data_IF_961905186154
#
_entry.id   IF_961905186154
#
_cell.length_a   1.000
_cell.length_b   1.000
_cell.length_c   1.000
_cell.angle_alpha   90.00
_cell.angle_beta   90.00
_cell.angle_gamma   90.00
#
_symmetry.space_group_name_H-M   'P 1'
#
loop_
_entity.id
_entity.type
_entity.pdbx_description
1 polymer ?
#
# COMPACT_ATOMS: atom_id res chain seq x y z
N UNK A 1 9.25 72.81 -21.09
CA UNK A 1 8.30 73.02 -21.80
C UNK A 1 7.47 72.52 -21.37
N UNK A 2 6.34 72.98 -20.51
CA UNK A 2 5.21 71.92 -20.31
C UNK A 2 4.08 71.58 -21.98
N UNK A 3 3.70 70.42 -21.92
CA UNK A 3 2.75 70.17 -22.65
C UNK A 3 1.20 69.37 -21.69
N UNK A 4 0.37 69.76 -21.74
CA UNK A 4 -0.60 68.92 -20.93
C UNK A 4 -1.58 67.52 -21.80
N UNK A 5 -1.96 66.94 -21.12
CA UNK A 5 -3.01 66.02 -21.36
C UNK A 5 -3.38 65.78 -22.89
N UNK A 6 -4.63 64.71 -22.77
CA UNK A 6 -5.51 63.54 -22.26
C UNK A 6 -5.62 62.57 -21.57
N UNK A 7 -6.53 62.11 -21.53
CA UNK A 7 -6.77 60.68 -21.00
C UNK A 7 -7.34 59.73 -21.80
N UNK A 8 -6.90 58.49 -21.90
CA UNK A 8 -8.26 57.82 -22.54
C UNK A 8 -8.12 56.33 -21.32
N UNK A 9 -9.31 56.28 -21.61
CA UNK A 9 -9.76 55.32 -20.73
C UNK A 9 -10.14 54.31 -21.42
N UNK A 10 -9.81 52.83 -21.32
CA UNK A 10 -10.30 51.12 -21.75
C UNK A 10 -10.29 50.33 -21.00
N UNK A 11 -10.99 49.70 -20.31
CA UNK A 11 -11.07 49.04 -19.59
C UNK A 11 -11.56 47.77 -20.44
N UNK A 12 -10.50 46.54 -20.31
CA UNK A 12 -10.93 45.04 -20.62
C UNK A 12 -10.34 44.02 -20.33
N UNK A 13 -10.82 43.98 -18.61
CA UNK A 13 -10.39 42.54 -18.43
C UNK A 13 -10.83 41.30 -19.44
N UNK A 14 -9.97 40.68 -19.93
CA UNK A 14 -10.30 39.91 -20.51
C UNK A 14 -9.94 38.42 -19.41
N UNK A 15 -11.17 38.24 -18.84
CA UNK A 15 -11.44 36.80 -17.83
C UNK A 15 -11.54 35.86 -19.10
N UNK A 16 -9.92 35.13 -19.19
CA UNK A 16 -9.60 33.95 -19.97
C UNK A 16 -10.52 33.22 -18.89
N UNK A 17 -11.06 31.73 -19.63
CA UNK A 17 -11.90 31.11 -18.87
C UNK A 17 -10.87 30.39 -17.94
N UNK A 18 -11.46 30.10 -17.04
CA UNK A 18 -10.57 29.27 -16.16
C UNK A 18 -10.22 27.77 -16.98
N UNK A 19 -8.86 27.45 -16.89
CA UNK A 19 -8.88 26.28 -17.47
C UNK A 19 -9.26 25.04 -17.21
N UNK A 20 -9.93 24.29 -17.66
CA UNK A 20 -10.42 23.14 -17.43
C UNK A 20 -9.15 22.59 -15.74
N UNK A 21 -9.69 22.38 -14.82
CA UNK A 21 -8.71 21.76 -13.53
C UNK A 21 -8.71 20.32 -14.51
N UNK A 22 -7.45 19.65 -14.90
CA UNK A 22 -7.86 18.13 -15.05
C UNK A 22 -8.47 17.41 -13.73
N UNK A 23 -9.15 17.05 -14.32
CA UNK A 23 -9.44 16.06 -13.96
C UNK A 23 -9.05 15.28 -13.04
N UNK A 24 -9.03 14.46 -12.10
CA UNK A 24 -8.23 13.85 -11.16
C UNK A 24 -8.66 12.53 -12.78
N UNK A 25 -7.63 12.38 -13.36
CA UNK A 25 -7.19 10.99 -13.50
C UNK A 25 -7.63 10.12 -12.84
N UNK A 26 -8.05 9.01 -12.87
CA UNK A 26 -8.77 7.97 -11.80
C UNK A 26 -7.54 7.44 -11.84
N UNK A 27 -6.64 7.67 -10.36
CA UNK A 27 -5.31 7.17 -9.94
C UNK A 27 -5.13 5.49 -10.18
N UNK A 28 -4.10 5.94 -11.14
CA UNK A 28 -4.10 4.15 -11.54
C UNK A 28 -3.06 3.55 -10.27
N UNK A 29 -2.67 4.39 -9.63
CA UNK A 29 -2.20 3.61 -7.88
C UNK A 29 -3.12 3.01 -7.57
N UNK A 30 -4.80 3.04 -7.50
CA UNK A 30 -5.39 2.48 -6.62
C UNK A 30 -5.46 1.11 -7.00
N UNK A 31 -4.76 0.30 -7.89
CA UNK A 31 -5.48 -0.71 -8.81
C UNK A 31 -4.70 -1.44 -8.17
N UNK A 32 -3.53 -1.44 -7.40
CA UNK A 32 -2.73 -2.44 -6.70
C UNK A 32 -2.82 -2.23 -4.65
N UNK A 33 -3.35 -1.61 -4.09
CA UNK A 33 -3.48 -1.13 -2.83
C UNK A 33 -3.80 -2.26 -2.27
N UNK A 34 -2.92 -2.56 -1.07
CA UNK A 34 -3.32 -3.70 -0.42
C UNK A 34 -4.69 -3.28 0.66
N UNK A 35 -4.94 -2.38 1.15
CA UNK A 35 -6.16 -1.45 2.03
C UNK A 35 -6.58 -0.50 1.55
N UNK A 36 -8.08 -0.49 1.28
CA UNK A 36 -8.79 0.93 1.31
C UNK A 36 -8.28 2.08 1.79
N UNK A 37 -7.70 1.95 2.98
CA UNK A 37 -7.66 2.85 4.44
C UNK A 37 -6.39 2.72 4.80
N UNK A 38 -5.95 3.41 5.53
CA UNK A 38 -4.54 2.87 6.13
C UNK A 38 -5.17 2.52 7.64
N UNK A 39 -4.47 1.52 7.87
CA UNK A 39 -5.09 -0.15 8.55
C UNK A 39 -3.50 -0.09 9.84
N UNK A 40 -3.58 0.38 10.65
CA UNK A 40 -3.17 0.45 12.12
C UNK A 40 -3.60 -0.78 13.21
N UNK A 41 -2.34 -2.10 13.05
CA UNK A 41 -3.13 -3.26 13.37
C UNK A 41 -1.86 -2.87 15.28
N UNK A 42 -3.11 -2.78 16.43
CA UNK A 42 -2.37 -2.74 17.70
C UNK A 42 -2.33 -4.13 18.25
N UNK A 43 -3.14 -5.05 18.39
CA UNK A 43 -3.39 -6.08 19.50
C UNK A 43 -3.69 -7.05 18.11
N UNK A 44 -3.06 -8.80 18.98
CA UNK A 44 -2.86 -9.90 18.29
C UNK A 44 -4.71 -10.24 17.83
N UNK A 45 -4.99 -10.10 18.42
CA UNK A 45 -6.80 -10.16 18.15
C UNK A 45 -7.33 -9.34 16.40
N UNK A 46 -6.84 -8.26 16.19
CA UNK A 46 -7.31 -7.44 15.11
C UNK A 46 -5.92 -7.76 14.13
N UNK A 47 -4.48 -8.61 14.11
CA UNK A 47 -4.22 -9.04 13.90
C UNK A 47 -4.62 -10.77 12.79
N UNK A 48 -5.37 -11.44 14.17
CA UNK A 48 -6.13 -12.19 13.60
C UNK A 48 -7.12 -12.28 11.84
N UNK A 49 -7.81 -11.21 13.05
CA UNK A 49 -9.07 -10.57 11.82
C UNK A 49 -8.67 -10.38 10.66
N UNK A 50 -7.59 -9.37 10.35
CA UNK A 50 -7.59 -8.83 9.03
C UNK A 50 -6.24 -9.06 8.39
N UNK A 51 -5.00 -9.01 9.04
CA UNK A 51 -4.00 -9.59 8.46
C UNK A 51 -4.17 -10.61 7.73
N UNK A 52 -4.85 -11.89 7.62
CA UNK A 52 -4.83 -12.99 6.81
C UNK A 52 -5.77 -11.94 4.79
N UNK A 53 -6.69 -11.42 5.59
CA UNK A 53 -7.17 -10.53 3.69
C UNK A 53 -6.38 -10.10 3.54
N UNK A 54 -5.43 -9.12 4.25
CA UNK A 54 -4.26 -8.06 3.54
C UNK A 54 -3.14 -8.99 2.77
N UNK A 55 -2.54 -10.25 3.77
CA UNK A 55 -1.86 -10.53 3.29
C UNK A 55 -2.48 -12.06 1.84
N UNK A 56 -3.21 -11.88 2.07
CA UNK A 56 -4.13 -12.71 0.84
C UNK A 56 -3.88 -11.34 -0.90
N UNK A 57 -4.17 -10.16 -0.36
CA UNK A 57 -4.52 -9.49 -1.48
C UNK A 57 -2.69 -9.25 -2.00
N UNK A 58 -1.79 -9.01 -0.93
CA UNK A 58 0.07 -9.05 -1.52
C UNK A 58 0.65 -10.16 -1.52
N UNK A 59 -0.32 -11.44 -1.22
CA UNK A 59 0.03 -12.66 -1.56
C UNK A 59 0.01 -12.41 -3.22
N UNK A 60 -1.59 -11.86 -4.03
CA UNK A 60 -1.88 -11.99 -5.32
C UNK A 60 -0.83 -11.35 -6.12
N UNK A 61 -0.52 -10.09 -5.25
CA UNK A 61 0.40 -9.10 -5.76
C UNK A 61 1.59 -9.67 -6.62
N UNK A 62 2.01 -10.15 -5.41
CA UNK A 62 3.38 -11.36 -5.67
C UNK A 62 3.98 -12.02 -7.04
N UNK A 63 2.40 -12.57 -7.35
CA UNK A 63 2.48 -12.96 -8.41
C UNK A 63 2.48 -12.26 -9.81
N UNK A 64 1.98 -11.44 -10.10
CA UNK A 64 2.03 -10.19 -10.82
C UNK A 64 2.91 -9.10 -10.95
N UNK A 65 3.59 -8.66 -9.62
CA UNK A 65 4.56 -7.30 -9.52
C UNK A 65 5.74 -8.05 -8.94
N UNK A 66 7.02 -8.75 -9.75
CA UNK A 66 8.10 -8.97 -9.00
C UNK A 66 8.91 -8.21 -8.59
N UNK A 67 8.91 -6.99 -8.87
CA UNK A 67 9.89 -6.00 -8.11
C UNK A 67 8.96 -5.79 -6.47
N UNK A 68 7.48 -6.39 -6.58
CA UNK A 68 7.13 -5.93 -5.18
C UNK A 68 7.35 -7.58 -4.48
N UNK A 69 7.57 -8.44 -4.97
CA UNK A 69 7.93 -9.39 -4.47
C UNK A 69 8.95 -9.71 -3.81
N UNK A 70 10.53 -8.83 -4.58
CA UNK A 70 11.59 -8.98 -4.16
C UNK A 70 11.63 -7.85 -3.08
N UNK A 71 10.77 -7.12 -3.22
CA UNK A 71 10.80 -5.97 -1.63
C UNK A 71 10.24 -6.81 -0.38
N UNK A 72 8.89 -7.39 -0.97
CA UNK A 72 8.81 -7.87 0.28
C UNK A 72 9.65 -9.20 0.96
N UNK A 73 9.90 -9.68 -0.08
CA UNK A 73 11.06 -11.25 0.64
C UNK A 73 12.31 -10.62 1.33
N UNK A 74 12.47 -9.54 0.99
CA UNK A 74 13.69 -8.75 2.29
C UNK A 74 12.74 -8.20 3.37
N UNK A 75 11.67 -7.34 3.10
CA UNK A 75 11.53 -6.94 4.22
C UNK A 75 9.65 -6.55 4.28
N UNK A 76 8.88 -7.76 4.39
CA UNK A 76 7.99 -7.65 4.62
C UNK A 76 6.94 -6.85 5.52
N UNK A 77 7.76 -6.34 6.31
CA UNK A 77 6.37 -5.66 7.54
C UNK A 77 6.79 -4.08 7.22
N UNK A 78 7.91 -3.51 6.68
CA UNK A 78 8.40 -2.24 5.86
C UNK A 78 7.48 -2.30 4.71
N UNK A 79 7.68 -3.05 4.23
CA UNK A 79 6.71 -3.13 2.31
C UNK A 79 5.43 -2.78 3.24
N UNK A 80 4.22 -3.87 3.97
CA UNK A 80 3.02 -3.58 4.43
C UNK A 80 3.14 -2.04 4.85
N UNK A 81 4.33 -1.60 5.64
CA UNK A 81 3.86 -0.56 5.68
C UNK A 81 3.66 0.91 4.77
N UNK A 82 4.91 0.95 3.44
CA UNK A 82 4.73 1.29 2.62
C UNK A 82 3.44 1.42 1.92
N UNK A 83 2.44 0.55 2.10
CA UNK A 83 1.17 0.34 1.72
C UNK A 83 -0.09 0.99 2.79
N UNK A 84 0.43 1.22 3.59
CA UNK A 84 -0.44 2.06 4.71
C UNK A 84 -0.91 0.49 5.59
N UNK A 85 -0.08 -0.63 5.77
CA UNK A 85 -0.65 -1.52 6.99
C UNK A 85 0.84 -1.35 7.86
N UNK A 86 0.49 -1.10 9.12
CA UNK A 86 1.26 -0.82 10.22
C UNK A 86 1.23 -2.03 11.34
N UNK A 87 1.81 -2.99 11.30
CA UNK A 87 2.03 -4.00 12.27
C UNK A 87 2.74 -4.06 13.81
N UNK A 88 1.79 -4.21 14.67
CA UNK A 88 2.48 -4.04 16.23
C UNK A 88 4.13 -4.29 16.01
N UNK A 89 5.37 -3.95 16.56
CA UNK A 89 6.50 -4.61 17.04
C UNK A 89 6.49 -6.08 17.65
N UNK A 90 5.76 -6.79 17.98
CA UNK A 90 5.83 -8.03 18.41
C UNK A 90 5.19 -9.33 17.32
N UNK A 91 5.25 -8.51 16.38
CA UNK A 91 4.38 -9.00 15.27
C UNK A 91 5.57 -9.48 14.10
N UNK A 92 5.82 -10.82 13.76
CA UNK A 92 7.42 -10.49 12.61
C UNK A 92 6.70 -11.58 11.45
N UNK A 93 6.85 -11.30 9.78
CA UNK A 93 6.49 -11.56 8.85
C UNK A 93 7.90 -12.89 8.31
N UNK A 94 7.69 -13.81 8.19
CA UNK A 94 8.90 -14.65 7.48
C UNK A 94 7.60 -15.06 5.97
N UNK A 95 8.69 -15.09 4.67
CA UNK A 95 8.50 -14.52 3.51
C UNK A 95 9.50 -16.11 2.91
N UNK A 96 8.38 -17.01 2.75
CA UNK A 96 9.26 -18.65 1.91
C UNK A 96 9.02 -18.68 0.94
N UNK A 97 9.99 -19.04 0.26
CA UNK A 97 9.86 -18.98 -1.18
C UNK A 97 10.90 -20.26 -1.43
N UNK A 98 10.14 -21.71 -1.18
CA UNK A 98 11.22 -23.00 -1.47
C UNK A 98 10.80 -23.02 -2.90
N UNK A 99 12.03 -22.84 -3.60
CA UNK A 99 12.64 -23.55 -5.35
C UNK A 99 11.37 -23.73 -6.36
N UNK A 100 10.43 -22.22 -6.27
CA UNK A 100 9.55 -22.44 -7.18
C UNK A 100 8.25 -22.75 -7.31
N UNK A 101 7.49 -23.02 -6.02
CA UNK A 101 6.79 -24.09 -6.06
C UNK A 101 5.19 -23.10 -5.76
N UNK A 102 5.47 -22.95 -4.33
CA UNK A 102 4.58 -21.81 -3.76
C UNK A 102 5.19 -20.45 -2.88
N UNK A 103 4.40 -19.48 -2.94
CA UNK A 103 5.26 -18.29 -1.69
C UNK A 103 3.99 -18.98 -0.42
N UNK A 104 5.02 -18.92 0.58
CA UNK A 104 4.46 -18.97 1.93
C UNK A 104 5.13 -17.95 2.70
N UNK A 105 3.62 -17.66 3.57
CA UNK A 105 3.97 -16.69 4.56
C UNK A 105 3.59 -17.33 5.64
N UNK A 106 4.42 -16.80 6.96
CA UNK A 106 4.17 -17.65 8.15
C UNK A 106 4.59 -16.23 9.48
N UNK A 107 3.33 -15.91 10.00
CA UNK A 107 3.30 -14.97 10.68
C UNK A 107 3.77 -15.07 12.29
N UNK A 108 4.65 -14.46 12.66
CA UNK A 108 5.07 -14.97 14.15
C UNK A 108 4.47 -14.00 15.34
N UNK A 109 4.15 -13.88 16.54
CA UNK A 109 3.88 -13.53 17.91
C UNK A 109 5.48 -13.72 18.49
N UNK A 110 5.79 -12.60 19.06
CA UNK A 110 6.96 -12.59 19.76
C UNK A 110 6.73 -11.52 21.22
N UNK A 111 5.87 -12.05 22.47
CA UNK A 111 5.71 -10.87 23.28
C UNK A 111 7.04 -10.78 24.25
N UNK A 112 7.77 -10.25 23.03
CA UNK A 112 9.22 -10.12 24.19
C UNK A 112 10.23 -10.71 23.46
N UNK A 113 12.07 -9.71 24.37
CA UNK A 113 13.07 -10.29 23.24
C UNK A 113 13.53 -11.71 23.94
N UNK A 114 13.02 -12.25 25.08
CA UNK A 114 13.55 -13.65 25.23
C UNK A 114 12.35 -14.70 25.41
N UNK A 115 11.21 -14.09 24.84
CA UNK A 115 9.93 -15.40 25.13
C UNK A 115 10.26 -15.87 23.37
N UNK A 116 10.01 -17.05 23.25
CA UNK A 116 10.09 -17.89 21.75
C UNK A 116 9.25 -17.14 21.14
N UNK A 117 8.96 -17.42 19.56
CA UNK A 117 8.36 -16.83 18.71
C UNK A 117 7.13 -17.67 18.69
N UNK A 118 6.16 -17.31 18.56
CA UNK A 118 4.94 -18.34 18.62
C UNK A 118 4.11 -17.94 17.10
N UNK A 119 4.23 -19.00 16.64
CA UNK A 119 3.45 -19.26 15.10
C UNK A 119 2.04 -18.73 15.45
N UNK A 120 1.71 -17.55 14.60
CA UNK A 120 0.21 -17.35 14.94
C UNK A 120 -0.76 -18.11 13.58
N UNK A 121 -0.17 -17.90 12.55
CA UNK A 121 -0.82 -17.98 11.57
C UNK A 121 0.39 -17.91 10.70
N UNK A 122 0.05 -19.16 9.24
CA UNK A 122 0.70 -19.82 8.03
C UNK A 122 -0.17 -19.61 6.50
N UNK A 123 -0.38 -18.48 5.68
CA UNK A 123 -0.75 -18.33 4.68
C UNK A 123 -0.02 -18.63 3.30
N UNK A 124 -0.71 -19.44 2.69
CA UNK A 124 -0.04 -19.93 1.52
C UNK A 124 -1.08 -19.84 0.25
N UNK A 125 -0.68 -19.45 -0.55
CA UNK A 125 -1.81 -19.20 -2.22
C UNK A 125 -1.98 -20.98 -2.79
N UNK A 126 -3.33 -21.29 -2.77
CA UNK A 126 -2.82 -22.36 -3.70
C UNK A 126 -3.95 -22.35 -5.07
N UNK A 127 -3.63 -22.81 -5.89
CA UNK A 127 -4.51 -22.18 -7.07
C UNK A 127 -5.50 -24.07 -7.09
N UNK A 128 -6.51 -23.55 -7.31
CA UNK A 128 -7.69 -24.45 -7.43
C UNK A 128 -7.88 -24.57 -9.01
N UNK A 129 -7.78 -25.66 -9.91
CA UNK A 129 -8.49 -25.80 -11.30
C UNK A 129 -9.71 -26.39 -11.25
N UNK A 130 -10.94 -26.21 -11.43
CA UNK A 130 -12.05 -27.11 -11.50
C UNK A 130 -11.95 -28.10 -12.36
N UNK A 131 -13.25 -28.86 -11.69
CA UNK A 131 -12.89 -30.02 -12.78
C UNK A 131 -14.44 -29.89 -13.61
#
# INVERSE_FOLDING_TARGET
MRLNLPQVLAPLAKRLPAAPRPGREGDDTDAFDLVRTETRLKNRAQVERYLPDILGRALARIWIDPLFRDRFAVDPVATLAAYGVFLPETISIVFETEGNARPRLVVYEQKGPLRPRQRMLYLQLVMMAGK
#
